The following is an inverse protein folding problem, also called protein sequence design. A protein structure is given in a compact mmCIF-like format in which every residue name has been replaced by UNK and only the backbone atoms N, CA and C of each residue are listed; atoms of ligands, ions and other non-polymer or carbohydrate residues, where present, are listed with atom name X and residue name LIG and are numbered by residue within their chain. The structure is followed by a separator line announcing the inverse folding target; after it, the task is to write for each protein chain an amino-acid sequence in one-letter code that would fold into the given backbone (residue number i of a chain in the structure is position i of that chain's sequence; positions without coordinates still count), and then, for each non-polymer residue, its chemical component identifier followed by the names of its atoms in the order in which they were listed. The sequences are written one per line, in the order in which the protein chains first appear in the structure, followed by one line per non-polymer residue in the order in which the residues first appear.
data_IF_964971789657
#
_entry.id   IF_964971789657
#
_cell.length_a   1.000
_cell.length_b   1.000
_cell.length_c   1.000
_cell.angle_alpha   90.00
_cell.angle_beta   90.00
_cell.angle_gamma   90.00
#
_symmetry.space_group_name_H-M   'P 1'
#
loop_
_entity.id
_entity.type
_entity.pdbx_description
1 polymer ?
#
# COMPACT_ATOMS: atom_id res chain seq x y z
N UNK A 1 11.29 59.08 27.68
CA UNK A 1 10.03 58.38 26.88
C UNK A 1 9.57 57.10 27.62
N UNK A 2 8.82 57.92 28.50
CA UNK A 2 8.08 56.71 29.41
C UNK A 2 7.18 56.02 28.72
N UNK A 3 7.38 54.21 28.99
CA UNK A 3 6.59 53.04 27.74
C UNK A 3 5.82 52.64 29.09
N UNK A 4 4.49 52.96 29.07
CA UNK A 4 3.33 52.78 30.14
C UNK A 4 3.23 51.37 30.17
N UNK A 5 3.32 51.06 31.36
CA UNK A 5 3.15 49.25 32.05
C UNK A 5 2.10 49.05 31.12
N UNK A 6 1.28 49.61 30.55
CA UNK A 6 -0.21 48.54 30.31
C UNK A 6 0.81 48.35 28.57
N UNK A 7 1.06 49.21 27.83
CA UNK A 7 1.37 48.90 26.73
C UNK A 7 2.57 47.66 26.61
N UNK A 8 3.49 47.39 27.92
CA UNK A 8 4.54 46.01 27.75
C UNK A 8 3.85 45.05 27.46
N UNK A 9 2.28 45.06 28.82
CA UNK A 9 1.45 43.82 29.06
C UNK A 9 0.61 43.69 27.78
N UNK A 10 0.47 44.34 27.36
CA UNK A 10 -0.25 44.36 25.38
C UNK A 10 0.42 43.54 24.53
N UNK A 11 1.97 44.05 24.92
CA UNK A 11 3.17 43.36 23.85
C UNK A 11 3.75 41.92 24.47
N UNK A 12 3.46 41.87 25.49
CA UNK A 12 4.28 40.06 26.09
C UNK A 12 2.54 39.55 25.44
N UNK A 13 1.18 39.93 26.08
CA UNK A 13 0.54 39.15 25.60
C UNK A 13 -0.25 38.79 24.07
N UNK A 14 0.50 39.56 23.37
CA UNK A 14 0.38 39.32 21.86
C UNK A 14 1.34 38.36 21.73
N UNK A 15 2.65 38.66 22.01
CA UNK A 15 3.94 37.37 21.43
C UNK A 15 3.43 36.02 22.57
N UNK A 16 2.59 35.82 23.11
CA UNK A 16 2.22 34.66 23.83
C UNK A 16 1.36 34.09 22.83
N UNK A 17 0.29 34.24 22.12
CA UNK A 17 -0.33 34.17 20.99
C UNK A 17 0.79 33.39 19.51
N UNK A 18 1.73 33.73 19.71
CA UNK A 18 2.41 33.47 18.52
C UNK A 18 3.26 32.15 18.31
N UNK A 19 3.21 31.35 19.90
CA UNK A 19 4.08 30.21 20.25
C UNK A 19 3.02 28.67 20.53
N UNK A 20 1.75 29.56 19.80
CA UNK A 20 0.82 28.14 19.58
C UNK A 20 1.34 27.01 18.36
N UNK A 21 2.52 26.52 18.02
CA UNK A 21 2.93 25.87 17.37
C UNK A 21 1.81 24.18 17.09
N UNK A 22 1.25 24.55 16.65
CA UNK A 22 0.71 23.23 15.91
C UNK A 22 1.53 22.35 15.74
N UNK A 23 1.43 21.16 16.77
CA UNK A 23 2.72 20.03 16.81
C UNK A 23 1.53 19.48 16.21
N UNK A 24 1.27 19.02 15.07
CA UNK A 24 0.48 18.03 14.49
C UNK A 24 1.63 16.36 14.49
N UNK A 25 0.64 16.02 15.61
CA UNK A 25 1.18 14.72 15.71
C UNK A 25 0.67 13.91 14.13
N UNK A 26 1.71 13.53 13.82
CA UNK A 26 1.84 13.00 12.39
C UNK A 26 1.68 11.26 13.27
N UNK A 27 0.53 10.78 13.45
CA UNK A 27 0.19 9.55 14.57
C UNK A 27 0.45 8.54 12.60
N UNK A 28 1.33 8.30 12.15
CA UNK A 28 2.00 7.30 11.55
C UNK A 28 1.20 5.85 12.32
N UNK A 29 0.17 5.54 11.35
CA UNK A 29 -0.82 4.68 12.44
C UNK A 29 0.17 3.58 11.37
N UNK A 30 0.91 2.81 12.20
CA UNK A 30 1.94 1.37 11.76
C UNK A 30 1.08 0.50 11.47
N UNK A 31 -0.43 0.11 10.93
CA UNK A 31 -0.67 -0.58 9.57
C UNK A 31 -0.34 -0.55 8.74
N UNK A 32 -0.15 -1.98 8.55
CA UNK A 32 0.75 -2.77 7.49
C UNK A 32 -0.74 -2.33 6.59
N UNK A 33 -0.29 -2.00 5.27
CA UNK A 33 -0.99 -1.60 4.16
C UNK A 33 -0.66 -2.51 3.31
N UNK A 34 -1.70 -3.20 2.56
CA UNK A 34 -2.03 -3.84 1.01
C UNK A 34 -1.61 -3.25 0.10
N UNK A 35 -0.55 -3.88 -0.78
CA UNK A 35 0.17 -3.34 -1.92
C UNK A 35 -0.37 -4.25 -2.89
N UNK A 36 -1.04 -3.79 -4.08
CA UNK A 36 -1.82 -4.92 -5.06
C UNK A 36 -0.67 -4.04 -6.07
N UNK A 37 -0.31 -4.99 -6.61
CA UNK A 37 0.59 -4.63 -8.04
C UNK A 37 0.30 -6.16 -9.10
N UNK A 38 -0.39 -5.77 -10.10
CA UNK A 38 -0.95 -6.40 -11.43
C UNK A 38 -0.76 -5.94 -12.68
N UNK A 39 -0.29 -7.00 -13.82
CA UNK A 39 -0.54 -7.01 -15.18
C UNK A 39 -1.08 -7.75 -15.65
N UNK A 40 -1.49 -7.54 -16.82
CA UNK A 40 -1.69 -8.82 -17.75
C UNK A 40 -1.15 -8.26 -19.52
N UNK A 41 -0.15 -8.71 -19.95
CA UNK A 41 0.18 -8.41 -21.15
C UNK A 41 -0.31 -9.04 -22.18
N UNK A 42 -0.56 -8.74 -23.63
CA UNK A 42 -1.55 -9.46 -24.89
C UNK A 42 -0.91 -10.68 -25.09
N UNK A 43 -1.36 -11.90 -25.16
CA UNK A 43 -0.97 -13.12 -25.31
C UNK A 43 -0.22 -14.01 -23.94
N UNK A 44 0.10 -13.02 -22.50
CA UNK A 44 0.83 -13.03 -21.69
C UNK A 44 -0.46 -14.06 -20.59
N UNK A 45 -0.17 -14.11 -19.69
CA UNK A 45 -0.72 -14.55 -18.38
C UNK A 45 -0.70 -13.73 -17.44
N UNK A 46 -1.90 -13.16 -16.45
CA UNK A 46 -1.82 -12.39 -15.70
C UNK A 46 -0.74 -12.34 -14.57
N UNK A 47 -0.35 -11.51 -14.06
CA UNK A 47 0.58 -11.48 -12.90
C UNK A 47 0.35 -10.58 -11.81
N UNK A 48 0.10 -11.39 -10.69
CA UNK A 48 -0.50 -10.18 -9.71
C UNK A 48 0.82 -10.35 -8.34
N UNK A 49 1.08 -9.70 -7.91
CA UNK A 49 2.20 -9.34 -6.49
C UNK A 49 1.13 -8.41 -5.45
N UNK A 50 1.35 -9.61 -4.24
CA UNK A 50 0.40 -8.91 -3.01
C UNK A 50 1.62 -8.46 -2.10
N UNK A 51 2.03 -7.44 -1.70
CA UNK A 51 3.09 -7.27 -0.29
C UNK A 51 2.32 -6.39 0.43
N UNK A 52 3.07 -6.34 1.98
CA UNK A 52 2.37 -5.38 2.84
C UNK A 52 3.35 -3.86 2.55
N UNK A 53 3.47 -3.00 3.23
CA UNK A 53 3.93 -1.51 3.84
C UNK A 53 4.78 -2.18 4.85
N UNK A 54 5.93 -1.64 4.70
CA UNK A 54 6.95 -1.70 5.59
C UNK A 54 6.93 -0.80 6.25
N UNK A 55 7.26 -1.18 7.75
CA UNK A 55 7.25 0.28 8.37
C UNK A 55 8.93 0.97 8.57
N UNK A 56 9.09 2.26 8.39
CA UNK A 56 10.68 2.60 8.53
C UNK A 56 11.40 2.32 9.58
N UNK A 57 10.92 1.88 10.82
CA UNK A 57 11.22 1.48 11.86
C UNK A 57 12.06 -0.40 11.95
N UNK A 58 11.72 -0.63 10.76
CA UNK A 58 12.75 -1.84 10.19
C UNK A 58 14.09 -2.05 10.01
N UNK A 59 14.61 -1.94 11.03
CA UNK A 59 16.34 -1.78 10.72
C UNK A 59 17.06 -2.83 9.98
N UNK A 60 16.56 -3.91 9.19
CA UNK A 60 16.95 -4.74 8.86
C UNK A 60 16.35 -5.32 7.83
N UNK A 61 16.46 -4.72 6.31
CA UNK A 61 15.45 -5.27 5.11
C UNK A 61 16.47 -6.68 4.25
N UNK A 62 16.20 -7.82 4.86
CA UNK A 62 16.91 -9.16 4.82
C UNK A 62 16.33 -9.35 3.35
N UNK A 63 16.44 -10.52 2.78
CA UNK A 63 15.77 -11.36 2.10
C UNK A 63 14.68 -12.23 2.54
N UNK A 64 14.98 -12.43 3.98
CA UNK A 64 13.86 -13.51 4.76
C UNK A 64 13.20 -12.50 5.33
N UNK A 65 13.55 -11.07 5.68
CA UNK A 65 12.63 -10.38 6.32
C UNK A 65 11.43 -9.55 5.10
N UNK A 66 11.73 -9.86 4.08
CA UNK A 66 10.81 -9.55 2.94
C UNK A 66 9.59 -10.25 2.72
N UNK A 67 10.25 -11.80 2.86
CA UNK A 67 9.13 -12.72 2.65
C UNK A 67 8.31 -12.45 3.49
N UNK A 68 8.06 -12.08 4.55
CA UNK A 68 6.79 -11.85 5.66
C UNK A 68 5.70 -10.68 5.24
N UNK A 69 6.40 -9.87 4.07
CA UNK A 69 5.74 -8.75 3.61
C UNK A 69 4.90 -9.26 2.08
N UNK A 70 4.78 -10.43 2.06
CA UNK A 70 4.18 -10.73 0.79
C UNK A 70 2.96 -11.12 1.88
N UNK A 71 1.66 -11.14 1.36
CA UNK A 71 0.37 -12.40 1.17
C UNK A 71 0.30 -12.96 0.56
N UNK A 72 0.66 -14.03 0.74
CA UNK A 72 1.21 -15.61 -0.12
C UNK A 72 -0.62 -16.42 0.24
N UNK A 73 -1.39 -15.90 1.08
CA UNK A 73 -2.79 -17.01 1.29
C UNK A 73 -4.10 -15.79 0.99
N UNK A 74 -4.24 -14.66 0.40
CA UNK A 74 -4.97 -14.44 -0.58
C UNK A 74 -5.67 -15.26 -1.45
N UNK A 75 -6.58 -14.74 -1.25
CA UNK A 75 -7.82 -14.95 -3.02
C UNK A 75 -7.89 -14.22 -3.69
N UNK A 76 -7.08 -14.64 -5.02
CA UNK A 76 -7.19 -13.29 -6.16
C UNK A 76 -7.75 -14.39 -6.89
N UNK A 77 -8.43 -12.96 -7.58
CA UNK A 77 -9.56 -13.75 -8.83
C UNK A 77 -9.22 -12.36 -9.75
N UNK A 78 -9.36 -12.79 -11.36
CA UNK A 78 -9.77 -12.14 -12.86
C UNK A 78 -10.63 -12.11 -13.35
N UNK A 79 -11.22 -11.36 -14.03
CA UNK A 79 -12.31 -11.40 -14.43
C UNK A 79 -12.37 -10.70 -15.76
N UNK A 80 -12.61 -10.79 -17.17
CA UNK A 80 -12.65 -10.34 -18.68
C UNK A 80 -14.00 -9.98 -18.82
N UNK A 81 -14.86 -9.84 -18.03
CA UNK A 81 -16.18 -9.57 -18.16
C UNK A 81 -17.13 -11.00 -18.72
N UNK A 82 -16.16 -11.72 -19.44
CA UNK A 82 -17.14 -12.99 -19.39
C UNK A 82 -16.82 -13.96 -18.61
N UNK A 83 -15.28 -14.87 -18.13
CA UNK A 83 -15.02 -15.17 -17.39
C UNK A 83 -14.75 -15.04 -16.64
N UNK A 84 -14.67 -15.48 -15.04
CA UNK A 84 -13.63 -15.44 -14.18
C UNK A 84 -12.88 -16.83 -13.62
N UNK A 85 -11.53 -16.04 -13.47
CA UNK A 85 -10.66 -16.96 -12.67
C UNK A 85 -10.03 -16.78 -11.37
N UNK A 86 -9.80 -17.60 -10.76
CA UNK A 86 -9.21 -17.66 -9.85
C UNK A 86 -7.63 -17.76 -9.69
N UNK A 87 -6.68 -17.11 -9.27
CA UNK A 87 -4.80 -16.89 -9.58
C UNK A 87 -4.46 -17.95 -8.34
N UNK A 88 -3.79 -19.01 -8.88
CA UNK A 88 -2.67 -19.48 -8.17
C UNK A 88 -1.86 -18.82 -7.27
N UNK A 89 -1.44 -19.05 -6.20
CA UNK A 89 -0.25 -18.49 -5.91
C UNK A 89 1.10 -19.45 -6.14
N UNK A 90 2.09 -18.74 -6.87
CA UNK A 90 3.04 -19.77 -7.40
C UNK A 90 4.65 -19.03 -6.87
N UNK A 91 5.86 -19.69 -6.40
CA UNK A 91 6.93 -19.18 -6.37
C UNK A 91 7.54 -18.81 -7.84
N UNK A 92 8.02 -17.73 -8.03
CA UNK A 92 8.66 -17.30 -9.32
C UNK A 92 9.97 -16.76 -9.16
N UNK A 93 11.28 -17.26 -9.80
CA UNK A 93 12.19 -16.54 -9.38
C UNK A 93 12.62 -15.26 -10.16
N UNK A 94 11.66 -15.48 -11.08
CA UNK A 94 11.80 -13.76 -12.22
C UNK A 94 10.83 -12.64 -11.39
N UNK A 95 10.71 -12.73 -10.38
CA UNK A 95 9.82 -11.91 -10.21
C UNK A 95 10.47 -11.36 -8.62
N UNK A 96 10.69 -10.29 -8.07
CA UNK A 96 11.05 -9.51 -6.86
C UNK A 96 9.70 -8.93 -5.99
N UNK A 97 9.28 -9.17 -5.20
CA UNK A 97 9.25 -10.51 -4.68
C UNK A 97 9.25 -11.85 -5.14
N UNK A 98 9.94 -13.08 -4.89
CA UNK A 98 9.21 -13.95 -5.59
C UNK A 98 8.17 -15.03 -5.42
N UNK A 99 6.92 -14.19 -5.24
CA UNK A 99 6.09 -14.92 -4.78
C UNK A 99 4.85 -14.55 -5.81
N UNK A 100 4.14 -14.67 -6.76
CA UNK A 100 3.18 -14.27 -8.02
C UNK A 100 1.53 -15.09 -7.62
N UNK A 101 0.68 -14.73 -8.14
CA UNK A 101 -0.89 -14.38 -8.89
C UNK A 101 -0.94 -14.82 -9.94
N UNK A 102 -0.79 -16.28 -10.59
CA UNK A 102 -1.20 -16.46 -11.81
C UNK A 102 -2.56 -17.41 -11.99
N UNK A 103 -2.73 -17.56 -13.38
CA UNK A 103 -3.18 -18.76 -13.99
C UNK A 103 -3.00 -18.85 -15.18
N UNK A 104 -2.71 -19.73 -15.94
CA UNK A 104 -2.40 -20.39 -17.53
C UNK A 104 -3.82 -20.74 -18.30
N UNK A 105 -4.91 -21.00 -17.52
CA UNK A 105 -6.68 -20.41 -17.87
C UNK A 105 -7.15 -19.32 -18.38
N UNK A 106 -6.53 -18.50 -18.38
CA UNK A 106 -7.00 -16.47 -19.71
C UNK A 106 -5.41 -16.09 -19.70
N UNK A 107 -5.36 -15.66 -20.84
CA UNK A 107 -4.67 -15.07 -21.29
C UNK A 107 -5.18 -13.32 -21.60
N UNK A 108 -4.19 -12.11 -21.80
CA UNK A 108 -4.16 -11.10 -22.49
C UNK A 108 -4.67 -11.04 -23.73
N UNK A 109 -5.63 -9.92 -24.10
CA UNK A 109 -6.17 -9.50 -25.42
C UNK A 109 -5.94 -8.53 -25.41
N UNK A 110 -5.66 -7.90 -26.51
CA UNK A 110 -5.30 -6.38 -26.69
C UNK A 110 -6.62 -5.79 -26.76
N UNK A 111 -7.06 -4.61 -26.38
CA UNK A 111 -8.47 -3.94 -26.03
C UNK A 111 -9.31 -4.18 -25.43
N UNK A 112 -9.18 -5.33 -24.85
CA UNK A 112 -9.74 -6.26 -23.24
C UNK A 112 -9.84 -5.56 -22.32
N UNK A 113 -10.76 -5.09 -21.22
CA UNK A 113 -10.52 -4.69 -20.19
C UNK A 113 -10.74 -6.05 -19.02
N UNK A 114 -9.85 -5.85 -18.42
CA UNK A 114 -9.89 -6.74 -16.91
C UNK A 114 -10.39 -6.21 -15.58
N UNK A 115 -10.92 -7.05 -14.79
CA UNK A 115 -11.27 -6.44 -13.34
C UNK A 115 -9.91 -7.10 -12.70
N UNK A 116 -9.74 -7.01 -11.32
CA UNK A 116 -9.14 -7.87 -10.20
C UNK A 116 -9.91 -7.36 -8.90
N UNK A 117 -9.91 -8.27 -8.53
CA UNK A 117 -10.61 -8.57 -6.81
C UNK A 117 -9.33 -9.03 -6.09
N UNK A 118 -8.53 -8.95 -5.06
CA UNK A 118 -7.82 -9.02 -3.70
C UNK A 118 -8.62 -9.67 -2.52
N UNK A 119 -8.89 -10.77 -2.07
CA UNK A 119 -8.92 -10.62 -0.92
C UNK A 119 -7.93 -11.11 0.23
N UNK A 120 -7.54 -10.37 0.67
CA UNK A 120 -6.13 -10.26 1.62
C UNK A 120 -6.55 -11.58 2.65
N UNK A 121 -5.23 -12.02 3.02
CA UNK A 121 -5.67 -12.89 4.00
C UNK A 121 -5.88 -12.13 5.87
N UNK A 122 -5.89 -10.87 6.06
CA UNK A 122 -6.39 -11.03 6.98
C UNK A 122 -8.20 -10.11 6.67
N UNK A 123 -8.59 -10.56 5.95
CA UNK A 123 -9.72 -10.05 5.74
C UNK A 123 -10.05 -9.04 4.71
N UNK A 124 -8.77 -8.37 3.94
CA UNK A 124 -9.18 -6.80 3.19
C UNK A 124 -9.18 -7.13 1.97
N UNK A 125 -10.31 -6.15 1.23
CA UNK A 125 -10.40 -5.96 -0.42
C UNK A 125 -10.34 -4.62 -0.79
N UNK A 126 -9.59 -5.60 -2.13
CA UNK A 126 -9.15 -4.66 -2.82
C UNK A 126 -9.26 -4.92 -4.21
N UNK A 127 -10.00 -4.14 -5.43
CA UNK A 127 -10.62 -4.32 -6.35
C UNK A 127 -10.06 -2.61 -7.19
N UNK A 128 -9.80 -3.40 -8.70
CA UNK A 128 -8.85 -2.65 -9.64
C UNK A 128 -9.80 -2.69 -11.08
#
# INVERSE_FOLDING_TARGET
MKISRSYIVMIVLSLSFLLGGCSQDVSTSSQSQLVVEGWIDAGGFPVVKLTRTIPLSDDALSLDSLSRYMDRWAKVTISDGERTEVLAGRYDKKYFPPFIYTTYDMRGEEGREYSLRVEASDGKVAEA
#
